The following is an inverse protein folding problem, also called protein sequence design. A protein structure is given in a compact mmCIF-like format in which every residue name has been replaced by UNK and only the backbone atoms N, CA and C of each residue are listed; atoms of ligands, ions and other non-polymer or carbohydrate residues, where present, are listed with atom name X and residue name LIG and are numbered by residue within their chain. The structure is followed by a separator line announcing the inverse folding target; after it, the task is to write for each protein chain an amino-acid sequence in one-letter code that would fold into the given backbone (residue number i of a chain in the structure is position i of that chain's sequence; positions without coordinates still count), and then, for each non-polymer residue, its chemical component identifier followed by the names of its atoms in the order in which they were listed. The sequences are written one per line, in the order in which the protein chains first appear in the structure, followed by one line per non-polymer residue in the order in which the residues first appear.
data_IF_444314619983
#
_entry.id   IF_444314619983
#
_cell.length_a   1.000
_cell.length_b   1.000
_cell.length_c   1.000
_cell.angle_alpha   90.00
_cell.angle_beta   90.00
_cell.angle_gamma   90.00
#
_symmetry.space_group_name_H-M   'P 1'
#
loop_
_entity.id
_entity.type
_entity.pdbx_description
1 polymer ?
2 non-polymer ?
3 water ?
#
# COMPACT_ATOMS: atom_id res chain seq x y z
N UNK A 6 9.49 -7.04 13.79
CA UNK A 6 9.41 -5.84 12.91
C UNK A 6 9.49 -4.52 13.67
N UNK A 7 9.54 -3.42 12.93
CA UNK A 7 9.63 -2.10 13.52
C UNK A 7 8.48 -1.25 12.99
N UNK A 8 7.63 -0.82 13.92
CA UNK A 8 6.41 -0.09 13.60
C UNK A 8 6.38 1.42 13.82
N UNK A 9 5.76 2.12 12.88
CA UNK A 9 5.59 3.55 12.98
C UNK A 9 4.10 3.89 13.03
N UNK A 10 3.76 4.70 14.03
CA UNK A 10 2.41 5.17 14.24
C UNK A 10 2.28 6.40 13.36
N UNK A 11 1.17 6.52 12.63
CA UNK A 11 0.97 7.68 11.78
C UNK A 11 -0.36 8.31 12.19
N UNK A 12 -0.28 9.48 12.80
CA UNK A 12 -1.48 10.15 13.28
C UNK A 12 -1.92 11.32 12.43
N UNK A 13 -3.04 11.92 12.80
CA UNK A 13 -3.60 13.05 12.05
C UNK A 13 -3.78 12.74 10.57
N UNK A 14 -4.35 11.58 10.27
CA UNK A 14 -4.59 11.20 8.88
C UNK A 14 -5.86 11.86 8.35
N UNK A 15 -5.80 12.35 7.12
CA UNK A 15 -6.98 12.94 6.51
C UNK A 15 -7.93 11.76 6.28
N UNK A 16 -9.24 11.97 6.47
CA UNK A 16 -10.27 10.95 6.31
C UNK A 16 -10.18 10.06 5.07
N UNK A 17 -9.77 10.62 3.94
CA UNK A 17 -9.69 9.84 2.70
C UNK A 17 -8.48 8.92 2.57
N UNK A 18 -7.54 8.99 3.51
CA UNK A 18 -6.34 8.16 3.42
C UNK A 18 -6.59 6.71 3.84
N UNK A 19 -6.35 5.80 2.90
CA UNK A 19 -6.56 4.37 3.07
C UNK A 19 -5.26 3.66 3.44
N UNK A 20 -5.38 2.41 3.86
CA UNK A 20 -4.21 1.62 4.21
C UNK A 20 -3.23 1.66 3.06
N UNK A 21 -3.74 1.45 1.85
CA UNK A 21 -2.90 1.46 0.65
C UNK A 21 -2.20 2.79 0.44
N UNK A 22 -2.86 3.88 0.82
CA UNK A 22 -2.29 5.21 0.65
C UNK A 22 -1.09 5.43 1.56
N UNK A 23 -1.17 4.98 2.80
CA UNK A 23 -0.04 5.16 3.70
C UNK A 23 1.03 4.13 3.35
N UNK A 24 0.62 2.96 2.87
CA UNK A 24 1.60 1.95 2.46
C UNK A 24 2.43 2.57 1.33
N UNK A 25 1.73 3.18 0.38
CA UNK A 25 2.36 3.83 -0.76
C UNK A 25 3.25 5.01 -0.34
N UNK A 26 2.76 5.82 0.58
CA UNK A 26 3.52 6.99 1.05
C UNK A 26 4.82 6.64 1.76
N UNK A 27 4.85 5.51 2.46
CA UNK A 27 6.04 5.10 3.20
C UNK A 27 6.93 4.10 2.48
N UNK A 28 6.46 3.59 1.35
CA UNK A 28 7.22 2.61 0.58
C UNK A 28 8.65 3.05 0.30
N UNK A 29 8.87 4.34 -0.03
CA UNK A 29 10.22 4.83 -0.32
C UNK A 29 11.29 4.62 0.75
N UNK A 30 10.88 4.50 2.01
CA UNK A 30 11.87 4.34 3.07
C UNK A 30 12.39 2.92 3.30
N UNK A 31 11.73 1.92 2.73
CA UNK A 31 12.20 0.56 2.92
C UNK A 31 11.13 -0.50 2.78
N UNK A 32 11.53 -1.76 2.91
CA UNK A 32 10.59 -2.87 2.78
C UNK A 32 9.56 -2.80 3.91
N UNK A 33 8.30 -2.95 3.53
CA UNK A 33 7.20 -2.89 4.47
C UNK A 33 6.52 -4.24 4.60
N UNK A 34 6.31 -4.69 5.84
CA UNK A 34 5.67 -5.97 6.09
C UNK A 34 4.15 -5.84 6.08
N UNK A 35 3.65 -4.63 6.28
CA UNK A 35 2.21 -4.39 6.24
C UNK A 35 1.80 -3.02 6.76
N UNK A 36 0.55 -2.66 6.51
CA UNK A 36 0.01 -1.38 6.94
C UNK A 36 -1.44 -1.51 7.35
N UNK A 37 -1.94 -0.50 8.05
CA UNK A 37 -3.32 -0.52 8.50
C UNK A 37 -3.79 0.85 8.94
N UNK A 38 -4.90 1.31 8.37
CA UNK A 38 -5.50 2.58 8.78
C UNK A 38 -6.62 2.08 9.68
N UNK A 39 -6.65 2.54 10.93
CA UNK A 39 -7.67 2.09 11.86
C UNK A 39 -9.04 2.69 11.53
N UNK A 40 -10.07 1.86 11.64
CA UNK A 40 -11.43 2.27 11.31
C UNK A 40 -12.36 2.38 12.53
N UNK A 41 -13.43 3.15 12.36
CA UNK A 41 -14.45 3.35 13.39
C UNK A 41 -15.41 2.16 13.33
N UNK A 42 -15.68 1.55 14.47
CA UNK A 42 -16.57 0.40 14.51
C UNK A 42 -18.04 0.72 14.23
N UNK A 43 -18.41 1.99 14.34
CA UNK A 43 -19.79 2.38 14.08
C UNK A 43 -20.01 2.71 12.60
N UNK A 44 -19.23 3.64 12.08
CA UNK A 44 -19.36 4.08 10.69
C UNK A 44 -18.43 3.40 9.69
N UNK A 45 -17.39 2.72 10.18
CA UNK A 45 -16.46 2.07 9.28
C UNK A 45 -15.50 3.07 8.66
N UNK A 46 -15.69 4.34 8.99
CA UNK A 46 -14.84 5.42 8.48
C UNK A 46 -13.44 5.34 9.11
N UNK A 47 -12.48 6.04 8.53
CA UNK A 47 -11.13 6.05 9.09
C UNK A 47 -11.16 6.72 10.46
N UNK A 48 -10.38 6.18 11.39
CA UNK A 48 -10.32 6.72 12.73
C UNK A 48 -9.32 7.87 12.80
N UNK A 49 -8.67 8.15 11.68
CA UNK A 49 -7.70 9.23 11.65
C UNK A 49 -6.27 8.83 11.98
N UNK A 50 -6.01 7.53 12.13
CA UNK A 50 -4.66 7.07 12.42
C UNK A 50 -4.43 5.66 11.91
N UNK A 51 -3.16 5.27 11.81
CA UNK A 51 -2.83 3.94 11.33
C UNK A 51 -1.41 3.57 11.66
N UNK A 52 -0.94 2.46 11.09
CA UNK A 52 0.41 1.99 11.35
C UNK A 52 1.04 1.46 10.07
N UNK A 53 2.37 1.53 10.02
CA UNK A 53 3.15 1.04 8.90
C UNK A 53 4.28 0.27 9.56
N UNK A 54 4.43 -1.00 9.18
CA UNK A 54 5.46 -1.85 9.75
C UNK A 54 6.59 -2.11 8.77
N UNK A 55 7.83 -1.88 9.21
CA UNK A 55 9.01 -2.11 8.38
C UNK A 55 9.78 -3.33 8.89
N UNK A 56 10.48 -4.01 7.98
CA UNK A 56 11.27 -5.16 8.38
C UNK A 56 12.53 -4.69 9.11
N UNK A 57 13.02 -3.52 8.73
CA UNK A 57 14.23 -2.96 9.33
C UNK A 57 13.96 -1.73 10.20
N UNK A 58 14.69 -1.63 11.31
CA UNK A 58 14.52 -0.53 12.26
C UNK A 58 15.03 0.82 11.76
N UNK A 59 16.13 0.81 11.01
CA UNK A 59 16.68 2.06 10.50
C UNK A 59 15.71 2.67 9.49
N UNK A 60 15.15 1.85 8.61
CA UNK A 60 14.19 2.35 7.62
C UNK A 60 13.02 3.02 8.32
N UNK A 61 12.54 2.39 9.38
CA UNK A 61 11.42 2.91 10.15
C UNK A 61 11.82 4.22 10.82
N UNK A 62 13.04 4.24 11.35
CA UNK A 62 13.58 5.42 12.01
C UNK A 62 13.60 6.58 11.01
N UNK A 63 14.01 6.29 9.78
CA UNK A 63 14.09 7.31 8.74
C UNK A 63 12.70 7.77 8.30
N UNK A 64 11.75 6.84 8.26
CA UNK A 64 10.38 7.18 7.87
C UNK A 64 9.75 8.10 8.92
N UNK A 65 9.94 7.78 10.19
CA UNK A 65 9.40 8.58 11.30
C UNK A 65 9.92 10.02 11.22
N UNK A 66 11.23 10.17 11.10
CA UNK A 66 11.84 11.49 11.04
C UNK A 66 11.49 12.30 9.79
N UNK A 67 11.58 11.68 8.62
CA UNK A 67 11.29 12.38 7.37
C UNK A 67 9.81 12.66 7.09
N UNK A 68 8.94 11.72 7.46
CA UNK A 68 7.51 11.89 7.20
C UNK A 68 6.74 12.70 8.24
N UNK A 69 7.33 12.88 9.42
CA UNK A 69 6.66 13.64 10.45
C UNK A 69 6.37 15.04 9.95
N UNK A 70 5.09 15.43 9.95
CA UNK A 70 4.71 16.76 9.49
C UNK A 70 4.39 16.91 8.01
N UNK A 71 4.70 15.88 7.23
CA UNK A 71 4.43 15.92 5.80
C UNK A 71 2.94 15.96 5.52
N UNK A 72 2.57 16.58 4.40
CA UNK A 72 1.17 16.61 4.02
C UNK A 72 0.91 15.29 3.31
N UNK A 73 -0.12 14.58 3.75
CA UNK A 73 -0.52 13.34 3.10
C UNK A 73 -2.02 13.53 2.94
N UNK A 74 -2.46 13.76 1.71
CA UNK A 74 -3.87 13.98 1.49
C UNK A 74 -4.22 15.35 2.05
N UNK A 75 -5.38 15.46 2.69
CA UNK A 75 -5.77 16.76 3.21
C UNK A 75 -5.32 17.11 4.62
N UNK A 76 -4.18 16.58 5.05
CA UNK A 76 -3.71 16.87 6.40
C UNK A 76 -2.24 16.57 6.63
N UNK A 77 -1.60 17.37 7.48
CA UNK A 77 -0.21 17.10 7.82
C UNK A 77 -0.26 16.00 8.87
N UNK A 78 0.51 14.94 8.65
CA UNK A 78 0.52 13.81 9.57
C UNK A 78 1.51 13.95 10.71
N UNK A 79 1.43 13.00 11.64
CA UNK A 79 2.34 12.93 12.78
C UNK A 79 2.92 11.53 12.73
N UNK A 80 4.17 11.37 13.16
CA UNK A 80 4.81 10.07 13.16
C UNK A 80 5.47 9.79 14.51
N UNK A 81 5.64 8.51 14.82
CA UNK A 81 6.27 8.11 16.06
C UNK A 81 6.41 6.60 16.02
N UNK A 82 7.18 6.07 16.95
CA UNK A 82 7.36 4.64 17.06
C UNK A 82 6.05 4.07 17.59
N UNK A 83 5.91 2.76 17.49
CA UNK A 83 4.72 2.07 17.98
C UNK A 83 5.15 0.66 18.29
N UNK A 84 4.42 0.03 19.21
CA UNK A 84 4.68 -1.35 19.62
C UNK A 84 3.89 -2.33 18.76
N UNK B 6 -16.43 -2.59 -5.04
CA UNK B 6 -14.98 -2.32 -5.29
C UNK B 6 -14.59 -2.89 -6.65
N UNK B 7 -13.58 -2.30 -7.27
CA UNK B 7 -13.13 -2.75 -8.58
C UNK B 7 -11.72 -3.29 -8.48
N UNK B 8 -11.63 -4.59 -8.69
CA UNK B 8 -10.38 -5.32 -8.56
C UNK B 8 -9.54 -5.48 -9.81
N UNK B 9 -8.25 -5.27 -9.62
CA UNK B 9 -7.26 -5.38 -10.67
C UNK B 9 -6.30 -6.51 -10.36
N UNK B 10 -6.12 -7.41 -11.32
CA UNK B 10 -5.20 -8.53 -11.18
C UNK B 10 -3.83 -8.08 -11.66
N UNK B 11 -2.79 -8.40 -10.90
CA UNK B 11 -1.43 -8.05 -11.29
C UNK B 11 -0.62 -9.34 -11.35
N UNK B 12 -0.19 -9.70 -12.55
CA UNK B 12 0.57 -10.93 -12.74
C UNK B 12 2.03 -10.73 -13.11
N UNK B 13 2.78 -11.84 -13.05
CA UNK B 13 4.21 -11.87 -13.33
C UNK B 13 5.00 -10.96 -12.38
N UNK B 14 4.67 -11.04 -11.09
CA UNK B 14 5.35 -10.24 -10.07
C UNK B 14 6.62 -10.92 -9.60
N UNK B 15 7.73 -10.19 -9.64
CA UNK B 15 8.99 -10.74 -9.17
C UNK B 15 8.81 -11.12 -7.70
N UNK B 16 9.61 -12.07 -7.19
CA UNK B 16 9.51 -12.51 -5.79
C UNK B 16 9.63 -11.43 -4.71
N UNK B 17 10.31 -10.32 -5.00
CA UNK B 17 10.48 -9.27 -4.00
C UNK B 17 9.34 -8.26 -3.91
N UNK B 18 8.38 -8.33 -4.82
CA UNK B 18 7.27 -7.38 -4.80
C UNK B 18 6.32 -7.67 -3.64
N UNK B 19 6.13 -6.67 -2.78
CA UNK B 19 5.25 -6.78 -1.61
C UNK B 19 3.95 -6.04 -1.92
N UNK B 20 2.93 -6.21 -1.09
CA UNK B 20 1.67 -5.51 -1.34
C UNK B 20 1.89 -4.00 -1.28
N UNK B 21 2.80 -3.55 -0.41
CA UNK B 21 3.07 -2.12 -0.31
C UNK B 21 3.71 -1.62 -1.60
N UNK B 22 4.54 -2.46 -2.21
CA UNK B 22 5.21 -2.10 -3.46
C UNK B 22 4.16 -1.91 -4.54
N UNK B 23 3.13 -2.74 -4.49
CA UNK B 23 2.03 -2.66 -5.44
C UNK B 23 1.22 -1.39 -5.19
N UNK B 24 0.90 -1.12 -3.93
CA UNK B 24 0.15 0.08 -3.58
C UNK B 24 0.89 1.29 -4.13
N UNK B 25 2.21 1.31 -3.92
CA UNK B 25 3.06 2.40 -4.37
C UNK B 25 3.00 2.66 -5.88
N UNK B 26 2.95 1.59 -6.66
CA UNK B 26 2.92 1.74 -8.11
C UNK B 26 1.52 2.03 -8.64
N UNK B 27 0.50 1.61 -7.90
CA UNK B 27 -0.88 1.80 -8.34
C UNK B 27 -1.66 2.95 -7.72
N UNK B 28 -1.19 3.46 -6.58
CA UNK B 28 -1.88 4.54 -5.88
C UNK B 28 -2.06 5.81 -6.71
N UNK B 29 -1.14 6.10 -7.65
CA UNK B 29 -1.32 7.33 -8.44
C UNK B 29 -2.61 7.37 -9.28
N UNK B 30 -3.14 6.20 -9.62
CA UNK B 30 -4.34 6.12 -10.45
C UNK B 30 -5.64 6.44 -9.73
N UNK B 31 -5.63 6.34 -8.41
CA UNK B 31 -6.84 6.63 -7.67
C UNK B 31 -6.85 5.99 -6.30
N UNK B 32 -7.90 6.27 -5.54
CA UNK B 32 -8.02 5.73 -4.20
C UNK B 32 -8.11 4.22 -4.23
N UNK B 33 -7.17 3.58 -3.54
CA UNK B 33 -7.10 2.13 -3.46
C UNK B 33 -7.49 1.67 -2.06
N UNK B 34 -8.38 0.69 -2.00
CA UNK B 34 -8.80 0.17 -0.71
C UNK B 34 -7.78 -0.85 -0.23
N UNK B 35 -7.79 -2.02 -0.88
CA UNK B 35 -6.91 -3.12 -0.51
C UNK B 35 -5.96 -3.61 -1.60
N UNK B 36 -4.90 -4.29 -1.18
CA UNK B 36 -3.91 -4.86 -2.09
C UNK B 36 -3.42 -6.17 -1.48
N UNK B 37 -3.14 -7.16 -2.31
CA UNK B 37 -2.67 -8.45 -1.81
C UNK B 37 -1.71 -9.11 -2.79
N UNK B 38 -0.79 -9.89 -2.25
CA UNK B 38 0.17 -10.64 -3.06
C UNK B 38 -0.04 -12.06 -2.57
N UNK B 39 -0.50 -12.94 -3.46
CA UNK B 39 -0.76 -14.32 -3.10
C UNK B 39 0.52 -15.09 -2.81
N UNK B 40 0.58 -15.70 -1.63
CA UNK B 40 1.77 -16.43 -1.22
C UNK B 40 1.62 -17.94 -1.17
N UNK B 41 2.75 -18.62 -1.30
CA UNK B 41 2.80 -20.08 -1.28
C UNK B 41 2.54 -20.57 0.14
N UNK B 42 1.57 -21.46 0.30
CA UNK B 42 1.25 -21.98 1.63
C UNK B 42 2.41 -22.74 2.27
N UNK B 43 3.29 -23.31 1.45
CA UNK B 43 4.42 -24.06 1.98
C UNK B 43 5.60 -23.19 2.40
N UNK B 44 6.01 -22.30 1.50
CA UNK B 44 7.16 -21.42 1.74
C UNK B 44 6.82 -20.03 2.26
N UNK B 45 5.62 -19.56 1.96
CA UNK B 45 5.26 -18.22 2.38
C UNK B 45 5.82 -17.22 1.38
N UNK B 46 6.46 -17.76 0.34
CA UNK B 46 7.04 -16.96 -0.73
C UNK B 46 5.92 -16.50 -1.67
N UNK B 47 6.07 -15.29 -2.22
CA UNK B 47 5.08 -14.76 -3.16
C UNK B 47 4.90 -15.78 -4.27
N UNK B 48 3.66 -15.94 -4.74
CA UNK B 48 3.38 -16.87 -5.83
C UNK B 48 3.58 -16.20 -7.18
N UNK B 49 3.87 -14.91 -7.16
CA UNK B 49 4.09 -14.20 -8.41
C UNK B 49 2.91 -13.43 -8.96
N UNK B 50 1.86 -13.27 -8.16
CA UNK B 50 0.69 -12.52 -8.60
C UNK B 50 -0.10 -11.96 -7.42
N UNK B 51 -0.83 -10.88 -7.66
CA UNK B 51 -1.60 -10.27 -6.59
C UNK B 51 -2.80 -9.52 -7.14
N UNK B 52 -3.41 -8.70 -6.29
CA UNK B 52 -4.59 -7.93 -6.68
C UNK B 52 -4.54 -6.55 -6.02
N UNK B 53 -5.19 -5.58 -6.65
CA UNK B 53 -5.28 -4.22 -6.12
C UNK B 53 -6.73 -3.81 -6.31
N UNK B 54 -7.31 -3.21 -5.27
CA UNK B 54 -8.71 -2.81 -5.32
C UNK B 54 -8.90 -1.30 -5.29
N UNK B 55 -9.68 -0.79 -6.24
CA UNK B 55 -9.96 0.63 -6.32
C UNK B 55 -11.41 0.87 -5.93
N UNK B 56 -11.69 2.03 -5.34
CA UNK B 56 -13.05 2.35 -4.95
C UNK B 56 -13.86 2.72 -6.20
N UNK B 57 -13.17 3.12 -7.27
CA UNK B 57 -13.84 3.53 -8.50
C UNK B 57 -13.39 2.75 -9.75
N UNK B 58 -14.36 2.39 -10.58
CA UNK B 58 -14.09 1.63 -11.80
C UNK B 58 -13.22 2.35 -12.81
N UNK B 59 -13.44 3.65 -12.99
CA UNK B 59 -12.65 4.41 -13.96
C UNK B 59 -11.17 4.33 -13.64
N UNK B 60 -10.81 4.59 -12.39
CA UNK B 60 -9.42 4.53 -11.97
C UNK B 60 -8.89 3.12 -12.21
N UNK B 61 -9.72 2.11 -11.94
CA UNK B 61 -9.32 0.73 -12.15
C UNK B 61 -9.03 0.51 -13.63
N UNK B 62 -9.93 0.99 -14.49
CA UNK B 62 -9.74 0.85 -15.95
C UNK B 62 -8.41 1.48 -16.32
N UNK B 63 -8.19 2.68 -15.80
CA UNK B 63 -6.96 3.42 -16.08
C UNK B 63 -5.72 2.66 -15.64
N UNK B 64 -5.75 2.10 -14.44
CA UNK B 64 -4.62 1.34 -13.93
C UNK B 64 -4.31 0.13 -14.82
N UNK B 65 -5.35 -0.62 -15.18
CA UNK B 65 -5.18 -1.80 -16.02
C UNK B 65 -4.50 -1.49 -17.35
N UNK B 66 -5.07 -0.53 -18.08
CA UNK B 66 -4.56 -0.14 -19.41
C UNK B 66 -3.14 0.43 -19.37
N UNK B 67 -2.87 1.34 -18.44
CA UNK B 67 -1.54 1.96 -18.31
C UNK B 67 -0.46 1.03 -17.77
N UNK B 68 -0.73 0.37 -16.64
CA UNK B 68 0.26 -0.50 -16.02
C UNK B 68 0.53 -1.83 -16.72
N UNK B 69 -0.34 -2.23 -17.64
CA UNK B 69 -0.11 -3.49 -18.33
C UNK B 69 1.18 -3.42 -19.13
N UNK B 70 2.11 -4.33 -18.84
CA UNK B 70 3.37 -4.34 -19.56
C UNK B 70 4.45 -3.42 -19.02
N UNK B 71 4.13 -2.61 -18.01
CA UNK B 71 5.12 -1.71 -17.43
C UNK B 71 6.13 -2.54 -16.65
N UNK B 72 7.37 -2.07 -16.59
CA UNK B 72 8.37 -2.80 -15.84
C UNK B 72 8.20 -2.45 -14.38
N UNK B 73 8.08 -3.48 -13.55
CA UNK B 73 7.90 -3.29 -12.12
C UNK B 73 8.55 -4.48 -11.45
N UNK B 74 9.65 -4.22 -10.75
CA UNK B 74 10.36 -5.29 -10.06
C UNK B 74 11.20 -6.17 -10.96
N UNK B 75 11.69 -5.62 -12.07
CA UNK B 75 12.53 -6.39 -12.96
C UNK B 75 11.81 -7.25 -14.00
N UNK B 76 10.48 -7.22 -13.98
CA UNK B 76 9.69 -7.98 -14.94
C UNK B 76 8.58 -7.08 -15.46
N UNK B 77 7.98 -7.49 -16.57
CA UNK B 77 6.86 -6.75 -17.12
C UNK B 77 5.62 -7.36 -16.50
N UNK B 78 4.92 -6.58 -15.68
CA UNK B 78 3.72 -7.08 -15.04
C UNK B 78 2.57 -7.14 -16.03
N UNK B 79 1.57 -7.95 -15.70
CA UNK B 79 0.41 -8.09 -16.55
C UNK B 79 -0.79 -7.70 -15.70
N UNK B 80 -1.70 -6.94 -16.30
CA UNK B 80 -2.87 -6.47 -15.59
C UNK B 80 -4.16 -6.88 -16.29
N UNK B 81 -5.23 -6.95 -15.51
CA UNK B 81 -6.53 -7.30 -16.04
C UNK B 81 -7.55 -7.13 -14.94
N UNK B 82 -8.83 -7.21 -15.29
CA UNK B 82 -9.87 -7.11 -14.30
C UNK B 82 -9.80 -8.38 -13.48
N UNK B 83 -10.30 -8.33 -12.25
CA UNK B 83 -10.30 -9.50 -11.38
C UNK B 83 -11.61 -9.57 -10.61
N UNK B 84 -11.82 -10.72 -9.97
CA UNK B 84 -13.01 -11.03 -9.17
C UNK B 84 -14.32 -11.00 -9.95
X LIG C 1 -8.86 1.46 3.82
X LIG D 1 -6.99 -1.88 15.30
X LIG E 1 5.43 14.57 13.98
X LIG F 1 -1.29 -2.27 1.36
X LIG G 1 3.56 -8.85 1.04
X LIG H 1 12.25 -2.53 -13.27
X LIG I 1 1.72 -21.17 -8.65
#
# INVERSE_FOLDING_TARGET
GPLGSHFHVFVGDLSPEITTAAIAAAFAPFGRISDARVVKDMATGKSKGYGFVSFFNKWDAENAIQQMGGQWLGGRQIRTNWATRKP
GPLGSHFHVFVGDLSPEITTAAIAAAFAPFGRISDARVVKDMATGKSKGYGFVSFFNKWDAENAIQQMGGQWLGGRQIRTNWATRKP
IOD I
IOD I
IOD I
IOD I
IOD I
IOD I
IOD I
#
